data_IF_558285576595
#
_entry.id   IF_558285576595
#
_cell.length_a   1.000
_cell.length_b   1.000
_cell.length_c   1.000
_cell.angle_alpha   90.00
_cell.angle_beta   90.00
_cell.angle_gamma   90.00
#
_symmetry.space_group_name_H-M   'P 1'
#
loop_
_entity.id
_entity.type
_entity.pdbx_description
1 polymer ?
#
# COMPACT_ATOMS: atom_id res chain seq x y z
N UNK A 1 -4.39 31.63 14.79
CA UNK A 1 -3.91 30.33 13.66
C UNK A 1 -4.46 28.95 15.24
N UNK A 2 -5.54 28.09 14.57
CA UNK A 2 -6.07 27.36 15.90
C UNK A 2 -5.39 25.92 15.47
N UNK A 3 -4.80 25.74 16.54
CA UNK A 3 -4.29 24.65 16.96
C UNK A 3 -4.93 23.11 16.14
N UNK A 4 -4.57 22.22 15.29
CA UNK A 4 -4.74 21.00 14.26
C UNK A 4 -5.41 19.87 15.81
N UNK A 5 -6.26 19.30 15.54
CA UNK A 5 -6.75 18.02 16.34
C UNK A 5 -6.05 16.99 16.29
N UNK A 6 -5.20 16.57 17.88
CA UNK A 6 -4.21 15.76 17.35
C UNK A 6 -5.48 13.97 17.31
N UNK A 7 -5.16 13.17 16.53
CA UNK A 7 -5.95 12.54 17.01
C UNK A 7 -5.38 11.12 17.73
N UNK A 8 -5.55 11.18 18.94
CA UNK A 8 -4.74 9.92 19.93
C UNK A 8 -6.12 9.20 20.82
N UNK A 9 -6.25 8.18 20.22
CA UNK A 9 -6.59 7.21 20.71
C UNK A 9 -6.24 6.40 22.49
N UNK A 10 -6.91 7.66 23.42
CA UNK A 10 -6.13 6.28 24.78
C UNK A 10 -6.81 4.95 24.70
N UNK A 11 -6.24 3.53 24.17
CA UNK A 11 -6.74 2.14 25.09
C UNK A 11 -5.85 1.57 26.32
N UNK A 12 -7.21 1.95 26.75
CA UNK A 12 -7.09 1.73 28.64
C UNK A 12 -7.10 0.29 28.41
N UNK A 13 -5.98 -0.37 29.08
CA UNK A 13 -6.05 -1.70 29.59
C UNK A 13 -5.84 -2.85 28.40
N UNK A 14 -4.47 -3.59 28.64
CA UNK A 14 -4.22 -4.63 29.27
C UNK A 14 -3.59 -4.19 30.62
N UNK A 15 -3.96 -5.24 31.56
CA UNK A 15 -3.88 -5.77 32.83
C UNK A 15 -3.18 -4.27 33.98
N UNK A 16 -3.91 -3.05 34.01
CA UNK A 16 -3.92 -2.19 34.50
C UNK A 16 -2.44 -0.92 34.31
N UNK A 17 -1.46 -1.19 33.64
CA UNK A 17 -0.41 -0.65 32.80
C UNK A 17 -1.35 0.58 31.44
N UNK A 18 -1.61 1.66 31.59
CA UNK A 18 -1.68 3.09 30.93
C UNK A 18 -0.90 3.32 29.89
N UNK A 19 -1.23 2.69 28.90
CA UNK A 19 0.00 3.13 27.63
C UNK A 19 -0.53 4.07 26.71
N UNK A 20 -0.05 4.98 25.98
CA UNK A 20 -0.66 5.95 25.19
C UNK A 20 -0.17 5.45 23.83
N UNK A 21 -1.11 4.50 23.31
CA UNK A 21 -1.13 4.12 22.03
C UNK A 21 -1.18 5.22 21.08
N UNK A 22 -0.04 5.68 20.38
CA UNK A 22 -0.46 7.22 19.29
C UNK A 22 -0.34 5.89 17.88
N UNK A 23 -1.88 5.95 17.59
CA UNK A 23 -2.68 5.74 16.34
C UNK A 23 -1.52 6.41 15.10
N UNK A 24 -0.27 6.28 15.01
CA UNK A 24 -0.07 6.57 13.90
C UNK A 24 -0.89 6.06 12.52
N UNK A 25 -1.71 6.97 12.04
CA UNK A 25 -2.69 6.03 10.80
C UNK A 25 -1.31 6.20 9.51
N UNK A 26 -0.07 5.64 9.66
CA UNK A 26 0.39 5.34 8.78
C UNK A 26 0.05 4.87 7.83
N UNK A 27 -0.05 5.59 6.53
CA UNK A 27 0.05 4.86 5.47
C UNK A 27 0.77 3.90 5.38
N UNK A 28 0.11 2.37 5.60
CA UNK A 28 0.76 1.14 5.48
C UNK A 28 2.09 0.68 3.91
N UNK A 29 1.89 1.59 3.67
CA UNK A 29 2.16 1.85 2.29
C UNK A 29 3.54 2.44 1.94
N UNK A 30 4.77 2.72 2.31
CA UNK A 30 6.23 3.10 2.34
C UNK A 30 5.96 3.88 1.07
N UNK A 31 6.35 5.11 0.97
CA UNK A 31 6.87 5.88 -0.31
C UNK A 31 7.42 5.53 -1.15
N UNK A 32 8.53 4.07 -1.25
CA UNK A 32 9.40 3.19 -2.54
C UNK A 32 8.58 2.18 -2.45
N UNK A 33 7.80 1.99 -2.14
CA UNK A 33 6.62 1.00 -2.74
C UNK A 33 5.62 1.77 -3.61
N UNK A 34 5.16 2.70 -3.51
CA UNK A 34 4.87 3.81 -4.67
C UNK A 34 5.21 3.90 -6.03
N UNK A 35 6.89 4.32 -5.30
CA UNK A 35 7.74 4.11 -6.80
C UNK A 35 7.94 2.78 -7.21
N UNK A 36 7.92 1.86 -6.79
CA UNK A 36 8.00 0.41 -7.35
C UNK A 36 7.22 0.32 -8.15
N UNK A 37 5.75 0.47 -7.96
CA UNK A 37 4.71 -0.02 -8.13
C UNK A 37 4.29 1.40 -9.55
N UNK A 38 4.23 2.62 -9.66
CA UNK A 38 4.83 3.44 -10.63
C UNK A 38 5.25 3.24 -11.74
N UNK A 39 7.18 2.91 -11.55
CA UNK A 39 7.88 1.97 -12.16
C UNK A 39 7.18 0.35 -13.14
N UNK A 40 6.31 -0.32 -12.53
CA UNK A 40 5.75 -1.67 -13.00
C UNK A 40 4.29 -1.02 -13.77
N UNK A 41 3.86 0.12 -13.74
CA UNK A 41 2.97 0.35 -14.30
C UNK A 41 3.32 1.18 -15.77
N UNK A 42 4.76 1.50 -15.84
CA UNK A 42 5.16 1.79 -17.08
C UNK A 42 5.69 0.79 -17.83
N UNK A 43 5.82 -0.68 -17.80
CA UNK A 43 6.06 -1.57 -18.20
C UNK A 43 5.39 -1.93 -19.06
N UNK A 44 5.69 -2.01 -20.24
CA UNK A 44 4.79 -2.65 -21.86
C UNK A 44 3.83 -3.75 -21.78
N UNK A 45 4.52 -4.49 -21.03
CA UNK A 45 3.78 -5.81 -20.16
C UNK A 45 2.61 -5.46 -19.67
N UNK A 46 2.68 -5.23 -18.60
CA UNK A 46 1.69 -4.45 -17.47
C UNK A 46 1.04 -3.23 -18.34
N UNK A 47 1.21 -2.56 -19.17
CA UNK A 47 0.30 -1.96 -19.99
C UNK A 47 -0.39 -2.62 -20.99
N UNK A 48 0.14 -3.59 -21.61
CA UNK A 48 -0.96 -4.21 -22.29
C UNK A 48 -2.13 -5.10 -21.94
N UNK A 49 -1.77 -5.25 -20.35
CA UNK A 49 -2.26 -6.31 -19.40
C UNK A 49 -3.92 -5.37 -19.29
N UNK A 50 -3.46 -4.17 -18.80
CA UNK A 50 -4.40 -3.35 -18.43
C UNK A 50 -5.58 -2.56 -19.16
N UNK A 51 -4.64 -2.56 -20.47
CA UNK A 51 -5.75 -1.90 -21.50
C UNK A 51 -6.25 -3.28 -22.31
N UNK A 52 -6.09 -4.57 -21.72
CA UNK A 52 -6.97 -5.60 -22.58
C UNK A 52 -7.97 -5.76 -21.37
N UNK A 53 -7.62 -5.30 -20.22
CA UNK A 53 -8.80 -5.34 -19.29
C UNK A 53 -9.87 -3.96 -19.27
N UNK A 54 -10.35 -4.16 -20.31
CA UNK A 54 -11.22 -2.82 -20.46
C UNK A 54 -12.51 -2.97 -19.46
N UNK A 55 -13.00 -4.05 -19.07
CA UNK A 55 -13.99 -4.07 -18.26
C UNK A 55 -13.39 -3.87 -16.69
N UNK A 56 -12.28 -3.92 -16.44
CA UNK A 56 -11.76 -3.59 -15.10
C UNK A 56 -11.84 -4.50 -14.40
N UNK A 57 -11.83 -6.02 -14.81
CA UNK A 57 -12.76 -7.13 -13.84
C UNK A 57 -11.40 -7.87 -13.01
N UNK A 58 -10.13 -7.52 -13.85
CA UNK A 58 -8.85 -8.39 -12.84
C UNK A 58 -7.74 -7.26 -12.27
N UNK A 59 -8.21 -5.44 -12.99
CA UNK A 59 -7.17 -4.87 -12.84
C UNK A 59 -7.71 -3.76 -11.89
N UNK A 60 -8.71 -4.07 -11.35
CA UNK A 60 -9.89 -2.62 -10.50
C UNK A 60 -8.63 -2.07 -9.79
N UNK A 61 -9.66 -0.62 -9.37
CA UNK A 61 -8.87 0.22 -8.32
C UNK A 61 -8.33 -0.24 -7.29
N UNK A 62 -9.01 -1.55 -6.83
CA UNK A 62 -9.11 -2.05 -5.06
C UNK A 62 -8.04 -3.13 -5.41
N UNK A 63 -8.19 -4.04 -6.20
CA UNK A 63 -7.31 -5.09 -6.57
C UNK A 63 -5.79 -4.70 -6.80
N UNK A 64 -5.69 -3.09 -7.60
CA UNK A 64 -4.19 -2.52 -8.02
C UNK A 64 -3.97 -1.64 -6.38
N UNK A 65 -4.82 -1.22 -5.21
CA UNK A 65 -4.62 -0.95 -4.74
C UNK A 65 -4.15 -2.05 -3.56
N UNK A 66 -4.50 -3.33 -3.41
CA UNK A 66 -4.15 -4.63 -2.76
C UNK A 66 -2.89 -5.39 -2.89
N UNK A 67 -2.08 -4.95 -4.87
CA UNK A 67 -0.85 -5.09 -5.03
C UNK A 67 -0.03 -4.43 -4.54
N UNK A 68 -0.01 -2.89 -4.42
CA UNK A 68 0.96 -2.07 -3.36
C UNK A 68 1.01 -2.16 -2.22
N UNK A 69 -0.65 -2.46 -0.97
CA UNK A 69 -0.34 -3.32 0.29
C UNK A 69 0.56 -4.53 0.05
N UNK A 70 0.42 -5.73 -0.66
CA UNK A 70 0.91 -6.61 -0.74
C UNK A 70 2.62 -6.30 -0.90
N UNK A 71 3.03 -5.29 -1.76
CA UNK A 71 4.27 -4.71 -1.63
C UNK A 71 5.10 -4.28 -0.76
N UNK A 72 4.07 -3.64 0.71
CA UNK A 72 4.34 -3.19 1.59
C UNK A 72 4.90 -4.00 2.56
N UNK A 73 3.92 -5.11 2.37
CA UNK A 73 4.16 -6.54 3.39
C UNK A 73 5.20 -7.45 3.04
N UNK A 74 5.88 -7.52 2.14
CA UNK A 74 6.55 -8.75 1.26
C UNK A 74 7.96 -7.84 1.81
N UNK A 75 8.07 -6.59 2.70
CA UNK A 75 9.55 -6.43 2.99
C UNK A 75 10.88 -6.23 1.82
N UNK A 76 10.44 -6.37 0.68
CA UNK A 76 11.30 -6.02 -0.51
C UNK A 76 11.62 -4.62 -0.72
N UNK A 77 13.25 -4.71 -1.29
CA UNK A 77 13.33 -3.01 -1.48
C UNK A 77 12.89 -2.75 -2.90
N UNK A 78 11.99 -1.14 -3.16
CA UNK A 78 11.39 -0.53 -4.08
C UNK A 78 12.16 -1.30 -5.53
N UNK A 79 13.50 -1.61 -5.62
CA UNK A 79 14.20 -2.10 -7.05
C UNK A 79 14.10 -3.34 -7.01
N UNK A 80 13.83 -4.35 -6.26
CA UNK A 80 13.14 -5.58 -6.47
C UNK A 80 12.26 -6.21 -7.22
N UNK A 81 11.53 -5.51 -7.41
CA UNK A 81 10.10 -5.22 -7.40
C UNK A 81 10.15 -5.79 -9.40
N UNK A 82 10.33 -6.59 -9.99
CA UNK A 82 9.82 -7.00 -10.93
C UNK A 82 8.47 -7.15 -11.19
N UNK A 83 8.31 -7.37 -12.71
CA UNK A 83 6.80 -7.31 -13.31
C UNK A 83 5.93 -8.75 -13.22
N UNK A 84 7.11 -9.86 -12.95
CA UNK A 84 5.97 -11.31 -12.27
C UNK A 84 5.56 -10.91 -10.89
N UNK A 85 6.30 -10.23 -9.77
CA UNK A 85 5.60 -9.51 -8.69
C UNK A 85 4.07 -8.95 -8.77
N UNK A 86 4.27 -7.79 -9.73
CA UNK A 86 3.00 -7.18 -9.76
C UNK A 86 1.94 -8.54 -10.15
N UNK A 87 1.90 -9.38 -11.23
CA UNK A 87 0.96 -10.72 -11.65
C UNK A 87 0.91 -11.94 -9.98
N UNK A 88 2.03 -11.66 -9.37
CA UNK A 88 1.35 -12.47 -8.25
C UNK A 88 0.75 -11.99 -7.14
N UNK A 89 0.63 -10.46 -7.42
CA UNK A 89 0.18 -9.74 -6.47
C UNK A 89 -1.48 -9.93 -6.54
N UNK A 90 -1.82 -9.98 -7.70
CA UNK A 90 -2.92 -9.08 -8.57
C UNK A 90 -3.76 -10.64 -8.82
#
# INVERSE_FOLDING_TARGET
RAPEPEDTWVVEMLCGLKMKLKRKRASSVLPEHHKAFNRLLGDPVVQKFLAWDKDLRVSDKYLLAMVIAYFSRAGLFSWQYQRIHFFLAL
#
